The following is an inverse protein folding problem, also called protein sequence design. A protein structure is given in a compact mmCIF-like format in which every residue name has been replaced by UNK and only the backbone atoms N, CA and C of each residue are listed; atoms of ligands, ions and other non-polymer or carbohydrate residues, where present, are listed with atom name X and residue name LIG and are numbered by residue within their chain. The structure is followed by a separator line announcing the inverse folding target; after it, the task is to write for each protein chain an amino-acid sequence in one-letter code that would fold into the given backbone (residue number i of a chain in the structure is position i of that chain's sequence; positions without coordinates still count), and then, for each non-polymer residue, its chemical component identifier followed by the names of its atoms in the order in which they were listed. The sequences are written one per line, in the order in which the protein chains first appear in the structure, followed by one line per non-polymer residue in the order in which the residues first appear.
data_IF_117336895850
#
_entry.id   IF_117336895850
#
_cell.length_a   1.000
_cell.length_b   1.000
_cell.length_c   1.000
_cell.angle_alpha   90.00
_cell.angle_beta   90.00
_cell.angle_gamma   90.00
#
_symmetry.space_group_name_H-M   'P 1'
#
loop_
_entity.id
_entity.type
_entity.pdbx_description
1 polymer ?
#
# COMPACT_ATOMS: atom_id res chain seq x y z
N UNK A 1 5.43 16.82 -2.64
CA UNK A 1 4.31 17.84 -1.50
C UNK A 1 4.98 17.40 -0.11
N UNK A 2 5.11 18.75 0.60
CA UNK A 2 5.82 18.68 1.67
C UNK A 2 5.61 17.84 3.24
N UNK A 3 4.22 17.51 3.07
CA UNK A 3 3.61 16.73 4.02
C UNK A 3 2.79 15.80 3.50
N UNK A 4 2.74 14.35 4.55
CA UNK A 4 2.11 13.59 4.44
C UNK A 4 0.59 14.32 4.31
N UNK A 5 -0.57 15.15 5.12
CA UNK A 5 -1.40 15.41 4.84
C UNK A 5 -1.71 16.21 3.30
N UNK A 6 -0.88 17.00 2.86
CA UNK A 6 -0.75 17.54 1.31
C UNK A 6 -0.57 16.53 0.58
N UNK A 7 -0.02 15.30 0.74
CA UNK A 7 -0.03 14.43 -0.08
C UNK A 7 -1.82 14.01 -0.52
N UNK A 8 -2.46 13.34 0.85
CA UNK A 8 -3.93 13.06 1.10
C UNK A 8 -4.63 13.97 0.47
N UNK A 9 -4.45 15.08 0.38
CA UNK A 9 -5.38 15.89 -0.02
C UNK A 9 -5.27 16.29 -1.36
N UNK A 10 -3.95 15.69 -2.16
CA UNK A 10 -4.14 16.11 -3.55
C UNK A 10 -4.63 15.27 -3.81
N UNK A 11 -4.98 14.01 -3.03
CA UNK A 11 -5.56 12.90 -4.15
C UNK A 11 -7.05 12.87 -4.08
N UNK A 12 -7.38 12.65 -5.66
CA UNK A 12 -9.24 12.06 -5.24
C UNK A 12 -9.57 10.92 -4.92
N UNK A 13 -10.69 10.95 -4.59
CA UNK A 13 -11.23 9.86 -3.99
C UNK A 13 -11.90 8.86 -4.63
N UNK A 14 -12.01 7.69 -4.49
CA UNK A 14 -11.68 6.71 -3.36
C UNK A 14 -9.76 6.42 -3.56
N UNK A 15 -9.03 6.88 -2.40
CA UNK A 15 -7.74 6.94 -2.51
C UNK A 15 -6.98 6.17 -2.53
N UNK A 16 -5.59 5.38 -2.90
CA UNK A 16 -4.91 4.48 -2.44
C UNK A 16 -3.54 5.05 -2.41
N UNK A 17 -2.80 4.47 -1.13
CA UNK A 17 -1.46 5.05 -0.67
C UNK A 17 -0.61 4.15 -0.91
N UNK A 18 0.11 4.23 -1.32
CA UNK A 18 1.34 3.12 -1.09
C UNK A 18 1.99 3.23 -0.37
N UNK A 19 2.67 2.97 0.72
CA UNK A 19 3.87 2.69 1.87
C UNK A 19 5.27 2.03 1.25
N UNK A 20 6.06 3.00 0.70
CA UNK A 20 7.46 2.78 0.78
C UNK A 20 8.78 3.15 1.80
N UNK A 21 8.24 2.88 2.81
CA UNK A 21 9.25 3.04 3.87
C UNK A 21 10.02 1.65 4.80
N UNK A 22 11.13 2.02 5.68
CA UNK A 22 11.46 1.05 6.36
C UNK A 22 10.44 0.57 7.05
N UNK A 23 10.75 -1.21 7.19
CA UNK A 23 9.89 -1.95 7.95
C UNK A 23 10.14 -1.37 9.04
N UNK A 24 8.30 -1.96 10.40
CA UNK A 24 8.93 -1.85 11.55
C UNK A 24 8.27 -0.07 12.20
N UNK A 25 8.94 0.23 13.16
CA UNK A 25 8.11 1.52 13.41
C UNK A 25 8.14 2.74 12.38
N UNK A 26 8.74 2.66 11.78
CA UNK A 26 8.48 3.74 10.53
C UNK A 26 7.55 3.10 9.50
N UNK A 27 6.98 2.44 9.55
CA UNK A 27 6.07 2.10 8.75
C UNK A 27 4.45 2.05 9.91
N UNK A 28 4.77 1.46 11.16
CA UNK A 28 3.79 1.62 11.84
C UNK A 28 3.39 3.17 12.39
N UNK A 29 4.88 4.30 11.64
CA UNK A 29 3.99 5.59 12.28
C UNK A 29 3.26 5.81 10.86
N UNK A 30 3.74 5.74 9.86
CA UNK A 30 2.99 5.68 8.40
C UNK A 30 1.77 5.53 9.17
N UNK A 31 1.38 4.40 8.96
CA UNK A 31 0.10 3.83 9.10
C UNK A 31 -0.93 4.33 10.33
N UNK A 32 -0.17 5.05 11.54
CA UNK A 32 -1.28 5.33 12.60
C UNK A 32 -1.31 6.77 11.88
N UNK A 33 -0.83 7.42 11.17
CA UNK A 33 -1.25 8.73 10.32
C UNK A 33 -2.31 9.13 9.24
N UNK A 34 -1.57 7.66 8.30
CA UNK A 34 -2.97 7.41 7.42
C UNK A 34 -4.68 7.11 8.18
N UNK A 35 -4.34 6.65 8.88
CA UNK A 35 -5.56 6.04 9.90
C UNK A 35 -6.44 7.23 10.74
N UNK A 36 -5.74 8.31 10.14
CA UNK A 36 -6.46 9.89 11.03
C UNK A 36 -6.95 10.57 9.70
N UNK A 37 -6.03 10.40 8.48
CA UNK A 37 -5.92 11.32 7.29
C UNK A 37 -7.26 10.60 5.91
N UNK A 38 -6.98 9.10 5.96
CA UNK A 38 -8.14 8.60 5.16
C UNK A 38 -9.62 8.66 5.68
N UNK A 39 -9.79 8.49 4.45
CA UNK A 39 -11.70 8.00 4.89
C UNK A 39 -12.27 6.72 4.65
N UNK A 40 -13.08 6.68 5.12
CA UNK A 40 -13.85 4.87 4.70
C UNK A 40 -14.03 4.73 3.57
N UNK A 41 -13.53 3.66 2.76
CA UNK A 41 -13.19 3.26 1.99
C UNK A 41 -12.11 3.43 1.19
N UNK A 42 -11.10 4.54 1.52
CA UNK A 42 -9.51 4.64 1.18
C UNK A 42 -8.89 3.14 1.04
N UNK A 43 -7.72 3.59 0.21
CA UNK A 43 -7.43 2.18 0.95
C UNK A 43 -5.66 2.52 0.97
N UNK A 44 -4.83 1.67 1.68
CA UNK A 44 -3.29 1.73 1.81
C UNK A 44 -2.82 0.38 1.63
N UNK A 45 -1.60 0.41 0.66
CA UNK A 45 -0.93 -0.14 0.21
C UNK A 45 0.38 -0.52 1.16
N UNK A 46 1.01 -1.87 1.58
CA UNK A 46 2.14 -1.64 2.87
C UNK A 46 2.90 -2.56 1.53
N UNK A 47 3.95 -1.64 0.45
CA UNK A 47 5.14 -2.55 -0.46
C UNK A 47 5.89 -2.96 -0.08
N UNK A 48 6.90 -1.94 1.51
CA UNK A 48 7.80 -2.64 2.20
C UNK A 48 8.50 -4.01 2.66
N UNK A 49 9.26 -4.45 2.97
CA UNK A 49 9.50 -5.65 3.48
C UNK A 49 8.68 -5.59 5.18
N UNK A 50 7.62 -5.54 5.21
CA UNK A 50 6.77 -5.81 6.92
C UNK A 50 6.53 -7.16 6.48
N UNK A 51 6.72 -7.36 7.82
CA UNK A 51 6.86 -9.16 8.59
C UNK A 51 5.22 -8.89 8.32
N UNK A 52 4.22 -10.14 7.66
CA UNK A 52 3.23 -10.81 7.77
C UNK A 52 2.28 -10.38 9.08
N UNK A 53 2.80 -10.80 10.15
CA UNK A 53 2.45 -10.79 11.40
C UNK A 53 1.96 -8.92 11.79
N UNK A 54 2.56 -7.61 11.36
CA UNK A 54 2.49 -6.49 11.46
C UNK A 54 1.34 -6.03 10.12
N UNK A 55 1.32 -6.76 9.03
CA UNK A 55 0.32 -6.38 8.13
C UNK A 55 -0.70 -6.53 8.65
N UNK A 56 -1.08 -8.10 9.15
CA UNK A 56 -2.27 -8.57 10.04
C UNK A 56 -2.86 -7.56 11.02
N UNK A 57 -1.77 -6.78 11.59
CA UNK A 57 -2.04 -5.57 12.56
C UNK A 57 -2.33 -4.49 12.27
N UNK A 58 -1.66 -3.56 11.14
CA UNK A 58 -2.12 -2.85 10.16
C UNK A 58 -3.29 -2.86 9.54
N UNK A 59 -3.83 -4.02 9.32
CA UNK A 59 -5.03 -4.76 8.27
C UNK A 59 -6.31 -4.05 9.57
N UNK A 60 -5.94 -4.80 10.83
CA UNK A 60 -7.25 -4.33 11.58
C UNK A 60 -7.68 -3.58 12.29
N UNK A 61 -5.96 -2.57 12.47
CA UNK A 61 -6.28 -1.07 12.52
C UNK A 61 -7.06 -0.11 11.06
N UNK A 62 -6.58 -0.33 10.51
CA UNK A 62 -7.42 0.20 9.04
C UNK A 62 -8.89 -0.05 8.75
N UNK A 63 -9.19 -1.52 8.99
CA UNK A 63 -10.58 -1.89 8.75
C UNK A 63 -11.26 -1.50 9.73
N UNK A 64 -11.04 -1.00 11.53
CA UNK A 64 -11.27 -0.47 12.29
C UNK A 64 -12.09 1.27 11.84
N UNK A 65 -11.48 1.94 10.72
CA UNK A 65 -11.91 2.99 10.68
C UNK A 65 -12.58 2.69 9.30
N UNK A 66 -12.91 1.34 8.48
CA UNK A 66 -13.52 1.38 7.00
C UNK A 66 -12.25 1.75 6.28
N UNK A 67 -11.09 1.58 6.44
CA UNK A 67 -9.65 1.64 5.03
C UNK A 67 -9.24 0.45 4.90
N UNK A 68 -9.73 0.26 3.42
CA UNK A 68 -8.98 -0.88 3.14
C UNK A 68 -7.41 -1.18 3.39
N UNK A 69 -6.81 -2.47 3.24
CA UNK A 69 -5.38 -2.92 3.63
C UNK A 69 -4.73 -3.95 2.41
N UNK A 70 -3.68 -3.64 1.60
CA UNK A 70 -3.35 -4.54 0.62
C UNK A 70 -1.98 -4.72 1.29
N UNK A 71 -1.30 -5.66 1.47
CA UNK A 71 0.42 -6.12 1.85
C UNK A 71 0.74 -6.56 -0.01
N UNK A 72 1.98 -5.70 -0.11
CA UNK A 72 2.26 -6.20 -1.12
C UNK A 72 3.69 -6.61 -1.30
N UNK A 73 4.27 -7.35 -1.01
CA UNK A 73 5.87 -7.84 -1.16
C UNK A 73 6.57 -7.47 -2.76
N UNK A 74 7.31 -6.50 -2.77
CA UNK A 74 8.31 -6.09 -4.07
C UNK A 74 9.47 -6.69 -4.03
N UNK A 75 9.53 -7.39 -5.39
CA UNK A 75 11.10 -7.95 -5.59
C UNK A 75 12.07 -7.47 -6.73
N UNK A 76 13.10 -7.92 -6.89
CA UNK A 76 13.48 -7.13 -8.07
C UNK A 76 14.48 -6.09 -8.16
N UNK A 77 14.57 -5.46 -7.26
CA UNK A 77 15.24 -4.05 -6.56
C UNK A 77 15.44 -2.94 -7.38
N UNK A 78 16.36 -2.44 -7.69
CA UNK A 78 16.66 -1.20 -8.50
C UNK A 78 16.36 -1.33 -9.85
N UNK A 79 16.58 -2.41 -10.42
CA UNK A 79 16.10 -3.12 -11.80
C UNK A 79 14.86 -2.99 -12.25
N UNK A 80 14.17 -3.14 -11.04
CA UNK A 80 12.55 -3.60 -11.44
C UNK A 80 12.05 -2.25 -12.28
N UNK A 81 12.19 -0.95 -12.26
CA UNK A 81 12.14 0.32 -12.84
C UNK A 81 12.12 0.45 -14.09
N UNK A 82 13.32 -1.26 -14.75
CA UNK A 82 13.17 -1.31 -16.18
C UNK A 82 12.82 -2.50 -16.60
N UNK A 83 12.80 -3.56 -15.20
CA UNK A 83 12.23 -4.67 -16.38
C UNK A 83 11.29 -5.19 -15.58
N UNK A 84 10.42 -4.19 -14.79
CA UNK A 84 8.96 -4.55 -13.91
C UNK A 84 9.84 -5.10 -12.35
N UNK A 85 8.63 -4.93 -11.80
CA UNK A 85 8.89 -5.77 -10.53
C UNK A 85 8.23 -7.12 -10.49
N UNK A 86 8.52 -8.11 -9.56
CA UNK A 86 7.77 -9.19 -9.00
C UNK A 86 6.96 -8.61 -7.34
N UNK A 87 5.52 -8.96 -8.18
CA UNK A 87 4.65 -8.17 -6.71
C UNK A 87 4.12 -9.78 -6.42
N UNK A 88 4.31 -10.01 -4.99
CA UNK A 88 3.14 -10.94 -4.16
C UNK A 88 2.31 -9.65 -3.27
N UNK A 89 1.17 -9.83 -3.98
CA UNK A 89 -0.11 -9.22 -3.19
C UNK A 89 -1.32 -10.13 -2.56
N UNK A 90 -1.46 -9.35 -1.44
CA UNK A 90 -2.10 -9.94 -0.34
C UNK A 90 -3.08 -8.84 0.30
N UNK A 91 -4.65 -9.76 0.81
CA UNK A 91 -5.50 -8.85 1.00
C UNK A 91 -7.05 -9.10 0.30
N UNK A 92 -7.71 -8.27 0.80
CA UNK A 92 -9.53 -8.65 0.57
C UNK A 92 -9.34 -8.50 -0.99
N UNK A 93 -10.15 -9.42 -1.54
CA UNK A 93 -10.40 -9.74 -3.14
C UNK A 93 -10.90 -8.30 -3.87
N UNK A 94 -11.49 -7.56 -3.36
CA UNK A 94 -11.96 -6.64 -3.80
C UNK A 94 -11.21 -5.22 -3.85
N UNK A 95 -10.05 -5.22 -2.94
CA UNK A 95 -9.28 -3.96 -2.91
C UNK A 95 -7.89 -5.04 -3.93
N UNK A 96 -7.23 -5.52 -3.91
CA UNK A 96 -6.54 -6.36 -4.72
C UNK A 96 -7.51 -5.91 -6.17
N UNK A 97 -8.13 -6.32 -6.35
CA UNK A 97 -9.37 -6.15 -7.90
C UNK A 97 -8.92 -5.04 -8.30
N UNK A 98 -9.48 -4.21 -7.48
CA UNK A 98 -9.24 -2.06 -7.28
C UNK A 98 -8.04 -1.64 -8.01
N UNK A 99 -6.69 -2.64 -6.96
CA UNK A 99 -5.44 -1.86 -7.53
C UNK A 99 -4.55 -2.89 -8.78
N UNK A 100 -5.59 -4.00 -9.43
CA UNK A 100 -4.70 -5.02 -10.21
C UNK A 100 -4.25 -4.17 -11.45
N UNK A 101 -5.25 -3.08 -11.98
CA UNK A 101 -4.23 -2.24 -13.18
C UNK A 101 -3.01 -1.52 -12.86
N UNK A 102 -2.63 -1.33 -11.32
CA UNK A 102 -1.38 -0.43 -11.31
C UNK A 102 -0.43 -1.55 -10.80
N UNK A 103 -0.72 -2.59 -10.19
CA UNK A 103 0.11 -4.15 -9.95
C UNK A 103 0.59 -4.40 -11.65
N UNK A 104 -0.48 -4.57 -12.90
CA UNK A 104 -0.41 -4.93 -14.00
C UNK A 104 0.68 -4.14 -14.55
N UNK A 105 0.70 -2.92 -14.25
CA UNK A 105 1.74 -1.64 -14.97
C UNK A 105 3.24 -1.98 -14.50
N UNK A 106 3.03 -2.62 -13.31
CA UNK A 106 4.16 -2.64 -12.33
C UNK A 106 4.88 -3.83 -12.93
N UNK A 107 4.63 -4.75 -12.88
CA UNK A 107 5.04 -6.15 -13.30
C UNK A 107 6.08 -6.27 -14.76
N UNK A 108 6.65 -7.62 -14.94
CA UNK A 108 7.63 -7.29 -16.42
C UNK A 108 6.64 -7.76 -17.43
N UNK A 109 7.11 -7.02 -18.44
CA UNK A 109 6.41 -7.65 -19.83
C UNK A 109 6.59 -9.50 -19.77
N UNK A 110 5.72 -10.08 -19.84
CA UNK A 110 6.12 -11.58 -20.02
C UNK A 110 4.48 -12.21 -20.27
N UNK A 111 4.27 -13.75 -20.62
CA UNK A 111 2.81 -14.48 -20.38
C UNK A 111 2.58 -14.21 -18.99
#
# INVERSE_FOLDING_TARGET
VPSLVDLVDRLDGPRAVWVMVPAGGATQHVIDQLATLLKPGDLVVDGGNSRWTDDEKHAKQLHARGIGFVDAGVSGGVWGLKNGYALMVGGDKEHVDRLKPVFDALKPEGP
#
